data_IF_210368991242
#
_entry.id   IF_210368991242
#
_cell.length_a   1.000
_cell.length_b   1.000
_cell.length_c   1.000
_cell.angle_alpha   90.00
_cell.angle_beta   90.00
_cell.angle_gamma   90.00
#
_symmetry.space_group_name_H-M   'P 1'
#
loop_
_entity.id
_entity.type
_entity.pdbx_description
1 polymer ?
#
# COMPACT_ATOMS: atom_id res chain seq x y z
N UNK A 1 -17.36 9.00 -6.57
CA UNK A 1 -17.03 7.93 -5.23
C UNK A 1 -15.78 7.28 -5.25
N UNK A 2 -14.79 7.00 -4.41
CA UNK A 2 -13.77 6.33 -4.80
C UNK A 2 -13.90 5.11 -4.33
N UNK A 3 -14.45 4.00 -5.34
CA UNK A 3 -14.93 2.21 -4.75
C UNK A 3 -13.46 1.27 -4.92
N UNK A 4 -12.82 2.05 -5.22
CA UNK A 4 -10.97 0.87 -5.35
C UNK A 4 -10.01 1.06 -4.42
N UNK A 5 -10.08 2.16 -3.53
CA UNK A 5 -9.60 2.36 -2.29
C UNK A 5 -10.06 2.12 -1.16
N UNK A 6 -11.00 0.64 -0.89
CA UNK A 6 -11.31 1.08 0.23
C UNK A 6 -10.27 -0.03 1.02
N UNK A 7 -9.36 -0.75 0.63
CA UNK A 7 -8.56 -1.35 1.30
C UNK A 7 -7.61 -0.53 1.80
N UNK A 8 -7.25 0.10 1.49
CA UNK A 8 -6.12 1.46 1.92
C UNK A 8 -6.89 2.43 3.46
N UNK A 9 -8.09 2.76 2.52
CA UNK A 9 -8.93 3.16 3.96
C UNK A 9 -8.75 2.25 5.19
N UNK A 10 -9.66 1.00 5.16
CA UNK A 10 -9.17 -0.10 5.90
C UNK A 10 -8.26 -0.25 6.93
N UNK A 11 -7.08 -0.47 5.68
CA UNK A 11 -5.59 -0.69 6.94
C UNK A 11 -5.42 0.61 7.04
N UNK A 12 -5.56 1.90 6.74
CA UNK A 12 -5.16 2.78 7.62
C UNK A 12 -5.90 3.65 8.69
N UNK A 13 -7.20 2.95 8.88
CA UNK A 13 -8.35 2.84 10.00
C UNK A 13 -7.45 2.09 11.16
N UNK A 14 -7.20 0.67 10.47
CA UNK A 14 -6.79 -0.08 11.37
C UNK A 14 -5.67 0.03 12.07
N UNK A 15 -4.44 0.58 11.18
CA UNK A 15 -3.18 1.20 11.55
C UNK A 15 -2.76 2.28 12.64
N UNK A 16 -4.19 3.50 12.28
CA UNK A 16 -3.79 4.28 13.42
C UNK A 16 -5.06 4.38 14.36
N UNK A 17 -6.03 3.37 14.16
CA UNK A 17 -6.85 3.23 15.41
C UNK A 17 -6.33 2.97 17.21
N UNK A 18 -6.38 3.81 18.24
CA UNK A 18 -5.90 3.37 19.26
C UNK A 18 -6.81 4.24 20.31
N UNK A 19 -7.89 3.69 20.11
CA UNK A 19 -8.97 3.76 21.16
C UNK A 19 -9.43 5.32 21.47
N UNK A 20 -8.72 6.50 20.52
CA UNK A 20 -8.88 7.52 21.15
C UNK A 20 -10.72 7.99 20.94
N UNK A 21 -10.80 9.20 21.60
CA UNK A 21 -12.05 9.86 21.91
C UNK A 21 -12.01 10.75 20.21
N UNK A 22 -12.68 10.85 19.44
CA UNK A 22 -12.42 12.06 18.25
C UNK A 22 -11.56 11.58 17.58
N UNK A 23 -11.25 10.26 16.88
CA UNK A 23 -10.30 9.95 16.14
C UNK A 23 -10.53 10.11 14.62
N UNK A 24 -9.51 10.40 14.74
CA UNK A 24 -8.97 10.64 13.10
C UNK A 24 -8.17 10.10 12.27
N UNK A 25 -7.99 9.10 10.99
CA UNK A 25 -7.07 8.38 10.44
C UNK A 25 -6.11 9.12 9.39
N UNK A 26 -6.44 10.24 9.02
CA UNK A 26 -5.18 11.63 8.63
C UNK A 26 -6.02 11.16 7.34
N UNK A 27 -7.24 10.45 6.60
CA UNK A 27 -7.30 10.25 5.64
C UNK A 27 -8.45 10.86 4.90
N UNK A 28 -8.72 11.68 3.94
CA UNK A 28 -9.10 12.56 3.43
C UNK A 28 -9.77 12.30 1.65
N UNK A 29 -11.12 12.60 1.48
CA UNK A 29 -10.88 12.08 0.04
C UNK A 29 -10.61 12.58 -1.22
N UNK A 30 -10.40 13.50 -0.58
CA UNK A 30 -9.60 14.59 -1.79
C UNK A 30 -7.63 14.70 -2.12
N UNK A 31 -7.07 13.73 -0.80
CA UNK A 31 -6.05 13.29 -1.21
C UNK A 31 -5.54 12.48 -1.81
N UNK A 32 -5.60 12.53 -2.92
CA UNK A 32 -5.37 11.65 -4.03
C UNK A 32 -3.87 10.67 -4.17
N UNK A 33 -3.19 11.85 -3.58
CA UNK A 33 -1.65 11.80 -3.86
C UNK A 33 -1.00 11.07 -2.41
N UNK A 34 -2.14 11.49 -1.16
CA UNK A 34 -1.81 10.48 0.22
C UNK A 34 -1.96 9.27 -0.17
N UNK A 35 -2.92 8.81 -0.84
CA UNK A 35 -3.73 7.87 -0.93
C UNK A 35 -2.82 6.56 -1.91
N UNK A 36 -2.29 7.13 -2.80
CA UNK A 36 -1.18 6.73 -3.82
C UNK A 36 -0.22 6.12 -3.26
N UNK A 37 0.00 7.22 -2.33
CA UNK A 37 1.73 6.84 -1.14
C UNK A 37 1.05 5.43 -0.46
N UNK A 38 0.19 5.56 -0.07
CA UNK A 38 -0.44 4.59 1.31
C UNK A 38 -0.45 3.38 0.35
N UNK A 39 -1.39 3.54 -0.71
CA UNK A 39 -1.28 2.03 -2.06
C UNK A 39 -0.03 1.52 -2.18
N UNK A 40 0.79 2.30 -2.35
CA UNK A 40 2.27 1.64 -2.70
C UNK A 40 2.77 0.98 -1.40
N UNK A 41 3.17 2.07 -0.50
CA UNK A 41 3.53 1.31 1.15
C UNK A 41 2.66 0.41 1.33
N UNK A 42 1.61 -0.03 1.61
CA UNK A 42 0.54 -1.11 1.63
C UNK A 42 0.90 -2.19 0.85
N UNK A 43 1.03 -2.36 -0.33
CA UNK A 43 1.73 -3.11 -1.50
C UNK A 43 2.67 -3.39 -1.05
N UNK A 44 4.42 -2.72 -0.97
CA UNK A 44 5.54 -2.72 -1.11
C UNK A 44 5.23 -3.90 0.47
N UNK A 45 4.93 -3.35 1.61
CA UNK A 45 4.90 -4.33 2.77
C UNK A 45 4.28 -5.67 2.80
N UNK A 46 3.15 -5.54 2.04
CA UNK A 46 2.28 -6.97 1.56
C UNK A 46 2.72 -7.97 1.03
N UNK A 47 3.34 -7.19 -0.34
CA UNK A 47 4.81 -8.34 -1.18
C UNK A 47 5.80 -8.63 -0.60
N UNK A 48 6.20 -7.87 0.43
CA UNK A 48 7.73 -8.19 0.75
C UNK A 48 7.86 -8.89 1.80
N UNK A 49 6.62 -8.95 2.53
CA UNK A 49 6.72 -9.44 4.26
C UNK A 49 6.86 -10.70 4.15
N UNK A 50 7.31 -11.23 5.13
CA UNK A 50 8.50 -12.74 5.63
C UNK A 50 7.00 -13.62 5.39
N UNK A 51 5.72 -13.77 5.88
CA UNK A 51 4.57 -14.55 5.85
C UNK A 51 4.31 -14.78 3.84
N UNK A 52 5.02 -14.04 3.20
CA UNK A 52 4.27 -13.71 1.89
C UNK A 52 5.43 -15.35 1.32
N UNK A 53 4.72 -16.56 0.98
CA UNK A 53 5.19 -17.69 0.76
C UNK A 53 5.80 -17.09 -1.05
N UNK A 54 5.23 -16.23 -1.60
CA UNK A 54 5.58 -15.81 -2.95
C UNK A 54 6.48 -14.65 -2.70
N UNK A 55 7.28 -14.20 -1.71
CA UNK A 55 8.16 -12.78 -1.49
C UNK A 55 9.17 -13.17 -2.39
N UNK A 56 10.05 -14.12 -2.92
CA UNK A 56 11.16 -14.54 -3.75
C UNK A 56 10.76 -14.55 -5.00
N UNK A 57 10.01 -14.93 -5.45
CA UNK A 57 9.24 -14.73 -7.03
C UNK A 57 8.93 -13.70 -7.32
N UNK A 58 8.05 -12.65 -6.47
CA UNK A 58 7.65 -11.63 -6.34
C UNK A 58 9.18 -10.11 -6.72
N UNK A 59 9.91 -10.73 -5.42
CA UNK A 59 11.47 -9.76 -6.35
C UNK A 59 11.77 -10.43 -6.84
N UNK A 60 12.13 -11.22 -7.80
CA UNK A 60 12.65 -11.74 -8.93
C UNK A 60 11.85 -10.78 -10.13
N UNK A 61 10.46 -10.99 -9.80
CA UNK A 61 10.00 -10.61 -10.92
C UNK A 61 9.86 -9.13 -11.37
N UNK A 62 9.78 -8.22 -10.04
CA UNK A 62 9.95 -7.13 -10.12
C UNK A 62 11.47 -6.46 -10.61
N UNK A 63 12.89 -7.20 -10.47
CA UNK A 63 14.19 -7.10 -10.94
C UNK A 63 14.04 -7.22 -12.14
N UNK A 64 13.11 -8.50 -12.92
CA UNK A 64 13.19 -7.97 -14.11
C UNK A 64 12.33 -7.27 -15.12
N UNK A 65 11.36 -6.38 -14.62
CA UNK A 65 10.72 -5.65 -14.66
C UNK A 65 11.75 -4.24 -15.15
N UNK A 66 12.32 -4.17 -14.06
CA UNK A 66 13.12 -2.81 -13.65
C UNK A 66 14.46 -3.01 -14.52
N UNK A 67 15.19 -4.07 -15.27
CA UNK A 67 15.90 -4.67 -16.45
C UNK A 67 15.20 -3.87 -17.52
N UNK A 68 13.93 -4.28 -17.44
CA UNK A 68 13.17 -4.34 -19.37
C UNK A 68 12.95 -2.41 -19.27
N UNK A 69 12.65 -1.54 -17.99
CA UNK A 69 12.56 -0.36 -18.02
C UNK A 69 13.94 0.35 -18.39
N UNK A 70 15.27 0.17 -18.11
CA UNK A 70 16.53 0.73 -18.20
C UNK A 70 17.36 0.31 -19.56
N UNK A 71 16.41 -0.62 -19.88
CA UNK A 71 16.75 -1.52 -21.75
C UNK A 71 15.99 -0.42 -22.71
N UNK A 72 15.48 0.89 -22.49
CA UNK A 72 14.74 1.46 -23.42
C UNK A 72 15.12 3.18 -23.12
#
# INVERSE_FOLDING_TARGET
MNIVDCGVYAMRHMETYHAQNNWDCGLYSDNFEGLKKLRIQYCIDLLTDNANDKRVELQVLARKFKKLENNE
#
